data_IF_998389649279
#
_entry.id   IF_998389649279
#
_cell.length_a   1.000
_cell.length_b   1.000
_cell.length_c   1.000
_cell.angle_alpha   90.00
_cell.angle_beta   90.00
_cell.angle_gamma   90.00
#
_symmetry.space_group_name_H-M   'P 1'
#
loop_
_entity.id
_entity.type
_entity.pdbx_description
1 polymer ?
#
# COMPACT_ATOMS: atom_id res chain seq x y z
N UNK A 1 14.84 18.03 9.62
CA UNK A 1 13.96 17.47 9.71
C UNK A 1 12.44 17.89 9.44
N UNK A 2 11.58 16.87 8.64
CA UNK A 2 10.19 17.11 8.34
C UNK A 2 9.55 15.84 8.97
N UNK A 3 8.49 16.03 10.18
CA UNK A 3 7.57 14.63 10.27
C UNK A 3 6.65 14.81 9.32
N UNK A 4 6.56 13.55 8.82
CA UNK A 4 5.17 13.21 7.24
C UNK A 4 4.93 12.10 7.99
N UNK A 5 3.54 11.97 8.14
CA UNK A 5 2.33 11.27 8.45
C UNK A 5 1.72 10.46 7.26
N UNK A 6 2.27 9.07 7.17
CA UNK A 6 1.32 8.53 5.69
C UNK A 6 0.05 7.33 6.28
N UNK A 7 -0.48 7.05 5.40
CA UNK A 7 -1.93 6.39 5.91
C UNK A 7 -1.77 5.13 4.17
N UNK A 8 -1.71 4.32 4.55
CA UNK A 8 -1.61 3.45 4.03
C UNK A 8 -2.87 2.18 4.07
N UNK A 9 -4.02 1.81 2.57
CA UNK A 9 -4.94 0.82 3.69
C UNK A 9 -5.69 0.47 1.97
N UNK A 10 -5.51 -0.97 1.92
CA UNK A 10 -5.69 -1.89 1.05
C UNK A 10 -7.55 -1.51 1.55
N UNK A 11 -8.08 -1.34 0.44
CA UNK A 11 -9.27 -0.55 0.42
C UNK A 11 -10.21 -1.86 -0.03
N UNK A 12 -10.03 -2.86 -0.72
CA UNK A 12 -10.53 -4.16 -0.91
C UNK A 12 -11.52 -4.06 -2.22
N UNK A 13 -11.07 -3.16 -3.63
CA UNK A 13 -11.83 -3.18 -4.65
C UNK A 13 -11.42 -4.33 -5.64
N UNK A 14 -10.74 -5.61 -5.70
CA UNK A 14 -10.50 -6.28 -6.53
C UNK A 14 -11.15 -6.99 -7.87
N UNK A 15 -12.48 -7.05 -6.94
CA UNK A 15 -13.85 -7.66 -8.06
C UNK A 15 -14.96 -6.25 -8.33
N UNK A 16 -14.47 -4.87 -7.90
CA UNK A 16 -16.09 -3.83 -8.55
C UNK A 16 -15.39 -3.19 -9.26
N UNK A 17 -15.66 -3.04 -10.62
CA UNK A 17 -15.68 -2.25 -11.53
C UNK A 17 -16.71 -1.16 -11.21
N UNK A 18 -17.73 -1.36 -10.72
CA UNK A 18 -18.72 -0.37 -11.04
C UNK A 18 -19.47 -0.34 -9.71
N UNK A 19 -18.88 -0.46 -8.54
CA UNK A 19 -19.28 -0.14 -7.07
C UNK A 19 -18.86 0.56 -6.24
N UNK A 20 -19.21 1.26 -5.75
CA UNK A 20 -18.03 2.49 -4.36
C UNK A 20 -18.00 2.00 -3.34
N UNK A 21 -16.93 2.47 -3.05
CA UNK A 21 -16.20 1.85 -1.89
C UNK A 21 -17.50 2.84 -0.86
N UNK A 22 -17.45 2.31 0.60
CA UNK A 22 -18.53 2.76 1.40
C UNK A 22 -17.82 3.95 2.29
N UNK A 23 -18.53 5.04 2.34
CA UNK A 23 -17.89 6.78 2.70
C UNK A 23 -17.42 6.70 3.66
N UNK A 24 -17.68 5.72 4.75
CA UNK A 24 -16.59 5.71 5.79
C UNK A 24 -15.11 5.73 5.57
N UNK A 25 -15.06 5.38 4.13
CA UNK A 25 -13.35 5.38 3.64
C UNK A 25 -13.00 6.82 3.71
N UNK A 26 -13.40 7.81 3.02
CA UNK A 26 -13.29 9.16 3.18
C UNK A 26 -13.04 9.88 4.76
N UNK A 27 -14.40 9.48 5.65
CA UNK A 27 -14.27 9.85 6.73
C UNK A 27 -13.23 9.26 7.73
N UNK A 28 -12.64 8.04 7.52
CA UNK A 28 -11.50 7.58 7.99
C UNK A 28 -10.35 8.16 7.67
N UNK A 29 -9.98 8.61 6.28
CA UNK A 29 -9.10 9.17 6.10
C UNK A 29 -9.04 10.47 6.60
N UNK A 30 -10.04 10.92 6.22
CA UNK A 30 -10.29 12.65 6.84
C UNK A 30 -10.02 12.41 8.04
N UNK A 31 -10.58 11.37 9.33
CA UNK A 31 -9.74 11.89 10.56
C UNK A 31 -8.49 11.78 10.88
N UNK A 32 -8.05 10.54 10.35
CA UNK A 32 -6.87 10.80 10.32
C UNK A 32 -5.26 11.46 9.61
N UNK A 33 -5.77 12.19 8.94
CA UNK A 33 -5.40 13.60 8.41
C UNK A 33 -4.00 13.51 7.82
N UNK A 34 -3.90 12.71 7.37
CA UNK A 34 -2.37 11.58 6.72
C UNK A 34 -1.65 13.38 5.87
N UNK A 35 -0.71 13.33 5.71
CA UNK A 35 0.56 14.29 5.09
C UNK A 35 0.52 13.14 3.56
N UNK A 36 0.50 12.08 3.63
CA UNK A 36 0.17 10.77 2.33
C UNK A 36 -0.71 10.08 2.50
N UNK A 37 -1.77 9.76 1.69
CA UNK A 37 -2.69 8.41 1.35
C UNK A 37 -2.28 7.83 0.50
N UNK A 38 -2.22 6.40 0.46
CA UNK A 38 -2.02 5.70 -0.31
C UNK A 38 -2.84 4.71 -0.47
N UNK A 39 -4.02 4.25 -1.91
CA UNK A 39 -4.87 3.46 -1.30
C UNK A 39 -4.85 2.23 -2.34
N UNK A 40 -4.64 1.16 -2.05
CA UNK A 40 -4.17 -0.41 -2.90
C UNK A 40 -5.77 -0.96 -3.27
N UNK A 41 -5.87 -1.28 -4.37
CA UNK A 41 -6.57 -2.51 -4.59
C UNK A 41 -7.78 -1.35 -5.40
N UNK A 42 -7.52 -0.26 -5.40
CA UNK A 42 -8.47 1.20 -6.45
C UNK A 42 -8.61 0.80 -7.39
N UNK A 43 -10.14 1.37 -7.64
CA UNK A 43 -10.62 1.11 -8.79
C UNK A 43 -12.04 2.30 -9.33
N UNK A 44 -11.77 2.33 -10.12
CA UNK A 44 -13.05 3.35 -10.91
C UNK A 44 -12.98 4.76 -10.97
N UNK A 45 -13.33 5.65 -11.61
CA UNK A 45 -13.40 6.69 -11.93
C UNK A 45 -14.62 7.35 -11.11
N UNK A 46 -15.69 6.93 -11.02
CA UNK A 46 -16.91 7.22 -9.65
C UNK A 46 -16.26 7.09 -8.09
N UNK A 47 -15.47 6.39 -7.51
CA UNK A 47 -14.44 6.34 -6.70
C UNK A 47 -13.02 7.44 -6.97
N UNK A 48 -12.40 7.76 -8.03
CA UNK A 48 -11.90 8.54 -8.16
C UNK A 48 -12.30 9.88 -7.64
N UNK A 49 -13.13 10.20 -8.55
CA UNK A 49 -14.10 11.59 -8.43
C UNK A 49 -14.65 12.08 -6.76
N UNK A 50 -14.74 10.87 -6.12
CA UNK A 50 -15.34 10.79 -5.01
C UNK A 50 -14.23 11.61 -3.95
N UNK A 51 -13.02 10.66 -3.99
CA UNK A 51 -11.79 11.14 -3.58
C UNK A 51 -10.98 12.36 -3.90
N UNK A 52 -11.44 12.68 -5.11
CA UNK A 52 -10.93 14.10 -5.70
C UNK A 52 -12.07 14.93 -4.98
N UNK A 53 -13.36 14.76 -4.81
CA UNK A 53 -14.19 16.18 -4.03
C UNK A 53 -13.87 16.20 -3.12
N UNK A 54 -13.29 15.15 -2.31
CA UNK A 54 -12.37 15.43 -0.99
C UNK A 54 -11.39 15.98 -0.37
N UNK A 55 -10.99 15.42 -1.49
CA UNK A 55 -9.05 15.66 -1.22
C UNK A 55 -8.83 17.02 -2.02
N UNK A 56 -9.35 17.05 -3.31
CA UNK A 56 -7.69 17.69 -4.34
C UNK A 56 -7.28 19.22 -3.50
N UNK A 57 -8.80 19.96 -2.57
CA UNK A 57 -8.03 21.31 -2.13
C UNK A 57 -7.02 21.16 -1.36
N UNK A 58 -6.56 20.09 -0.29
CA UNK A 58 -5.63 19.79 0.39
C UNK A 58 -4.52 19.07 0.05
N UNK A 59 -5.00 18.40 -1.07
CA UNK A 59 -4.02 17.46 -1.57
C UNK A 59 -3.69 17.17 -3.19
N UNK A 60 -2.54 16.85 -3.30
CA UNK A 60 -2.19 16.45 -5.14
C UNK A 60 -3.02 15.22 -4.62
N UNK A 61 -3.43 14.65 -6.04
CA UNK A 61 -3.83 13.27 -6.34
C UNK A 61 -4.06 13.12 -7.13
N UNK A 62 -3.16 11.69 -7.76
CA UNK A 62 -3.22 10.94 -8.39
C UNK A 62 -3.57 9.43 -8.14
N UNK A 63 -4.03 8.89 -9.25
CA UNK A 63 -4.20 7.73 -9.66
C UNK A 63 -4.41 6.70 -10.73
N UNK A 64 -4.44 5.64 -10.92
CA UNK A 64 -3.85 4.48 -12.16
C UNK A 64 -5.10 3.56 -11.66
N UNK A 65 -6.05 3.06 -13.00
CA UNK A 65 -6.49 1.76 -12.86
C UNK A 65 -5.56 0.82 -13.27
N UNK A 66 -5.52 -0.13 -12.47
CA UNK A 66 -4.96 -1.41 -13.06
C UNK A 66 -5.14 -1.84 -14.78
N UNK A 67 -4.02 -2.51 -15.31
CA UNK A 67 -4.31 -2.84 -17.00
C UNK A 67 -5.60 -3.72 -17.01
N UNK A 68 -6.06 -3.72 -18.20
CA UNK A 68 -7.10 -4.33 -18.77
C UNK A 68 -6.62 -5.79 -19.09
N UNK A 69 -7.75 -6.36 -19.04
CA UNK A 69 -7.34 -7.89 -19.58
C UNK A 69 -8.85 -8.66 -19.53
N UNK A 70 -8.67 -9.80 -20.62
CA UNK A 70 -10.29 -10.18 -21.09
C UNK A 70 -10.22 -11.78 -20.32
N UNK A 71 -11.10 -11.73 -19.72
CA UNK A 71 -11.48 -13.36 -18.77
C UNK A 71 -11.98 -14.13 -19.88
N UNK A 72 -11.65 -15.64 -19.16
CA UNK A 72 -12.25 -16.60 -19.96
C UNK A 72 -13.44 -16.60 -20.72
N UNK A 73 -14.97 -16.15 -19.87
CA UNK A 73 -16.05 -15.55 -20.77
C UNK A 73 -15.94 -14.18 -21.78
N UNK A 74 -15.11 -14.09 -21.71
CA UNK A 74 -14.68 -12.80 -22.65
C UNK A 74 -15.05 -11.55 -21.99
N UNK A 75 -15.08 -10.95 -21.35
CA UNK A 75 -15.68 -10.17 -20.72
C UNK A 75 -13.96 -9.34 -20.30
N UNK A 76 -14.32 -7.90 -20.46
CA UNK A 76 -12.93 -7.04 -20.21
C UNK A 76 -12.86 -6.55 -18.94
N UNK A 77 -11.85 -6.89 -18.02
CA UNK A 77 -11.95 -6.57 -16.98
C UNK A 77 -10.87 -5.47 -16.77
N UNK A 78 -10.44 -4.84 -15.55
CA UNK A 78 -9.67 -3.84 -15.08
C UNK A 78 -8.92 -4.86 -13.66
N UNK A 79 -7.22 -4.66 -13.64
CA UNK A 79 -6.13 -4.92 -12.76
C UNK A 79 -6.56 -3.63 -11.84
N UNK A 80 -6.08 -4.22 -10.33
CA UNK A 80 -5.87 -3.63 -9.54
C UNK A 80 -5.10 -2.08 -9.47
N UNK A 81 -5.72 -0.85 -9.58
CA UNK A 81 -5.02 0.65 -8.99
C UNK A 81 -4.69 0.77 -7.80
N UNK A 82 -3.66 1.96 -7.89
CA UNK A 82 -3.47 2.68 -6.75
C UNK A 82 -4.13 3.83 -6.84
N UNK A 83 -4.68 4.73 -5.71
CA UNK A 83 -4.56 6.31 -5.27
C UNK A 83 -3.36 6.53 -4.44
N UNK A 84 -3.19 7.93 -4.92
CA UNK A 84 -1.96 8.22 -3.49
C UNK A 84 -2.55 9.89 -4.00
N UNK A 85 -2.34 10.86 -2.35
CA UNK A 85 -2.48 12.32 -2.19
C UNK A 85 -1.21 12.45 -1.13
N UNK A 86 -1.30 13.75 -1.90
CA UNK A 86 0.13 14.22 -0.83
C UNK A 86 -0.06 15.88 -0.53
N UNK A 87 0.08 15.51 0.67
CA UNK A 87 -0.76 16.96 1.09
C UNK A 87 0.06 18.59 0.69
N UNK A 88 -0.59 19.24 0.26
CA UNK A 88 -0.36 20.39 -0.74
C UNK A 88 0.95 21.37 0.49
N UNK A 89 0.31 21.46 1.97
CA UNK A 89 0.76 21.96 3.01
C UNK A 89 2.43 21.62 3.29
N UNK A 90 2.93 20.47 2.91
CA UNK A 90 3.78 19.38 3.18
C UNK A 90 4.54 19.52 1.51
N UNK A 91 4.26 19.16 0.61
CA UNK A 91 4.76 19.09 -0.56
C UNK A 91 4.46 19.95 -1.30
N UNK A 92 5.86 19.93 -2.52
CA UNK A 92 5.41 20.73 -4.09
C UNK A 92 4.36 19.73 -4.99
N UNK A 93 3.45 20.05 -5.60
CA UNK A 93 3.16 19.60 -7.24
C UNK A 93 4.35 18.76 -7.86
N UNK A 94 3.64 17.43 -7.77
CA UNK A 94 5.15 16.77 -8.74
C UNK A 94 4.48 16.94 -9.92
N UNK A 95 5.57 16.88 -11.02
CA UNK A 95 5.57 16.82 -12.64
C UNK A 95 4.87 15.64 -13.11
N UNK A 96 4.59 15.85 -14.31
CA UNK A 96 3.75 14.40 -14.91
C UNK A 96 5.43 13.43 -14.96
N UNK A 97 6.11 13.82 -14.97
CA UNK A 97 7.11 13.03 -15.85
C UNK A 97 7.70 12.27 -14.70
N UNK A 98 7.48 12.78 -13.24
CA UNK A 98 7.66 12.47 -11.85
C UNK A 98 7.02 11.39 -11.65
N UNK A 99 5.69 11.14 -12.26
CA UNK A 99 4.75 9.88 -12.07
C UNK A 99 5.27 8.62 -12.99
N UNK A 100 5.15 7.36 -12.44
CA UNK A 100 5.71 6.46 -12.86
C UNK A 100 4.19 5.13 -12.45
N UNK A 101 4.08 4.41 -13.27
CA UNK A 101 2.72 3.32 -12.34
C UNK A 101 3.14 1.90 -13.40
N UNK A 102 2.44 0.95 -13.44
CA UNK A 102 1.85 -0.26 -14.96
C UNK A 102 1.30 -0.01 -15.17
N UNK A 103 1.58 0.29 -16.54
CA UNK A 103 0.57 0.49 -18.37
C UNK A 103 0.81 -0.65 -18.48
N UNK A 104 1.12 -2.13 -17.97
CA UNK A 104 0.79 -2.87 -18.75
C UNK A 104 1.09 -4.14 -17.58
N UNK A 105 -0.24 -5.50 -17.59
CA UNK A 105 -0.35 -7.17 -16.43
C UNK A 105 1.16 -7.68 -17.14
N UNK A 106 2.40 -7.08 -15.96
CA UNK A 106 2.99 -7.98 -16.74
C UNK A 106 3.36 -8.69 -15.20
N UNK A 107 3.45 -10.21 -14.98
CA UNK A 107 3.42 -10.69 -14.07
C UNK A 107 4.70 -10.85 -13.27
N UNK A 108 6.05 -10.20 -13.60
CA UNK A 108 6.94 -9.69 -12.93
C UNK A 108 6.90 -8.38 -12.43
N UNK A 109 6.08 -7.59 -12.30
CA UNK A 109 6.17 -6.37 -11.56
C UNK A 109 4.66 -6.63 -10.66
N UNK A 110 4.59 -5.58 -9.36
CA UNK A 110 3.69 -5.58 -8.82
C UNK A 110 2.92 -4.66 -9.12
N UNK A 111 1.34 -4.30 -9.04
CA UNK A 111 0.60 -3.22 -9.08
C UNK A 111 1.26 -2.05 -8.08
N UNK A 112 2.30 -1.10 -8.95
CA UNK A 112 2.91 0.21 -8.22
C UNK A 112 1.99 1.62 -8.93
N UNK A 113 2.38 2.71 -8.39
CA UNK A 113 2.26 4.09 -8.66
C UNK A 113 3.29 4.69 -7.89
N UNK A 114 4.34 5.34 -8.25
CA UNK A 114 5.80 5.97 -7.66
C UNK A 114 5.49 7.49 -8.10
N UNK A 115 5.82 8.26 -7.21
CA UNK A 115 5.63 9.88 -7.32
C UNK A 115 6.60 10.05 -6.78
N UNK A 116 7.53 11.30 -7.33
CA UNK A 116 8.60 11.54 -6.99
C UNK A 116 8.65 13.16 -6.49
N UNK A 117 8.77 13.79 -5.16
CA UNK A 117 7.98 15.35 -5.38
C UNK A 117 9.12 15.97 -4.43
N UNK A 118 9.04 17.18 -3.86
CA UNK A 118 10.23 17.60 -2.79
C UNK A 118 9.55 18.35 -1.62
N UNK A 119 9.83 17.99 -0.17
CA UNK A 119 8.80 18.83 0.54
C UNK A 119 9.27 20.46 0.83
N UNK A 120 8.64 21.00 1.35
CA UNK A 120 8.99 22.36 1.26
C UNK A 120 10.02 23.31 1.77
N UNK A 121 10.51 22.51 2.93
CA UNK A 121 11.96 22.37 3.24
C UNK A 121 13.27 22.23 1.95
N UNK A 122 12.66 21.63 1.12
CA UNK A 122 13.88 21.27 0.19
C UNK A 122 14.49 20.35 -0.61
N UNK A 123 13.84 18.90 -0.02
CA UNK A 123 13.88 17.94 -0.11
C UNK A 123 13.50 16.77 -0.50
N UNK A 124 13.73 16.16 -1.42
CA UNK A 124 13.35 15.13 -2.29
C UNK A 124 13.17 14.07 -1.89
N UNK A 125 11.69 13.40 -1.81
CA UNK A 125 11.18 12.39 -1.43
C UNK A 125 10.61 11.53 -2.53
N UNK A 126 10.62 10.46 -2.78
CA UNK A 126 9.52 9.36 -3.61
C UNK A 126 9.09 8.70 -2.82
N UNK A 127 7.81 8.75 -3.48
CA UNK A 127 6.61 7.57 -2.56
C UNK A 127 6.18 6.81 -3.71
N UNK A 128 6.32 5.59 -3.33
CA UNK A 128 6.20 4.49 -3.86
C UNK A 128 4.31 3.58 -3.08
N UNK A 129 3.46 3.67 -3.84
CA UNK A 129 2.43 2.90 -3.46
C UNK A 129 2.84 1.76 -4.10
N UNK A 130 2.50 0.56 -3.61
CA UNK A 130 2.29 -0.89 -3.92
C UNK A 130 1.88 -1.94 -3.31
N UNK A 131 1.08 -2.82 -4.68
CA UNK A 131 0.41 -4.15 -3.96
C UNK A 131 1.35 -5.38 -4.94
N UNK A 132 1.73 -6.27 -4.22
CA UNK A 132 2.29 -7.29 -4.77
C UNK A 132 1.07 -8.19 -4.91
N UNK A 133 1.38 -9.14 -6.37
CA UNK A 133 0.31 -9.49 -7.03
C UNK A 133 0.47 -11.54 -6.89
N UNK A 134 -0.54 -11.47 -6.34
CA UNK A 134 -0.87 -13.07 -5.44
C UNK A 134 -1.74 -13.70 -6.95
N UNK A 135 -1.41 -15.17 -6.93
CA UNK A 135 -2.00 -16.26 -7.88
C UNK A 135 -3.50 -16.63 -7.04
N UNK A 136 -3.77 -17.01 -7.99
CA UNK A 136 -5.56 -17.83 -7.75
C UNK A 136 -5.14 -18.91 -7.20
N UNK A 137 -3.89 -19.45 -7.07
CA UNK A 137 -3.65 -20.86 -6.62
C UNK A 137 -2.25 -20.35 -5.46
N UNK A 138 -2.06 -20.89 -4.31
CA UNK A 138 -0.79 -20.77 -3.57
C UNK A 138 -0.21 -21.82 -3.94
N UNK A 139 0.73 -22.01 -4.66
CA UNK A 139 1.81 -23.00 -5.43
C UNK A 139 2.99 -22.30 -5.54
N UNK A 140 4.15 -23.44 -6.18
CA UNK A 140 5.83 -23.10 -6.18
C UNK A 140 5.88 -21.77 -7.29
N UNK A 141 4.83 -21.48 -8.34
CA UNK A 141 4.82 -20.68 -9.45
C UNK A 141 4.33 -19.18 -8.92
N UNK A 142 3.41 -19.16 -7.88
CA UNK A 142 2.74 -18.14 -6.84
C UNK A 142 4.11 -17.34 -6.30
N UNK A 143 4.38 -18.37 -4.77
CA UNK A 143 5.57 -18.18 -4.56
C UNK A 143 6.77 -16.92 -5.08
N UNK A 144 7.01 -17.96 -6.41
CA UNK A 144 8.12 -17.28 -7.43
C UNK A 144 8.06 -15.75 -7.84
N UNK A 145 6.81 -15.58 -8.48
CA UNK A 145 6.16 -15.02 -9.06
C UNK A 145 6.08 -13.52 -8.09
N UNK A 146 6.08 -13.88 -6.51
CA UNK A 146 6.24 -12.90 -5.35
C UNK A 146 7.26 -12.19 -4.76
N UNK A 147 8.39 -12.70 -4.95
CA UNK A 147 9.70 -12.88 -4.75
C UNK A 147 10.42 -12.19 -5.97
N UNK A 148 9.90 -12.52 -7.24
CA UNK A 148 10.33 -11.69 -8.23
C UNK A 148 9.79 -10.41 -8.91
N UNK A 149 8.61 -10.34 -8.30
CA UNK A 149 8.21 -8.69 -7.98
C UNK A 149 8.43 -7.84 -6.99
N UNK A 150 9.28 -8.56 -5.83
CA UNK A 150 9.33 -7.38 -4.62
C UNK A 150 10.92 -6.97 -5.03
N UNK A 151 12.08 -8.55 -5.53
CA UNK A 151 13.38 -8.22 -6.36
C UNK A 151 13.46 -7.41 -7.28
N UNK A 152 12.14 -7.01 -8.30
CA UNK A 152 12.14 -5.84 -9.28
C UNK A 152 12.32 -4.47 -8.85
N UNK A 153 10.99 -4.78 -8.26
CA UNK A 153 10.75 -3.26 -7.30
C UNK A 153 12.00 -2.54 -6.55
N UNK A 154 12.69 -3.57 -5.91
CA UNK A 154 13.55 -3.11 -5.34
C UNK A 154 14.45 -2.56 -6.23
N UNK A 155 15.25 -3.32 -7.06
CA UNK A 155 16.05 -2.96 -8.07
C UNK A 155 15.98 -1.98 -9.03
N UNK A 156 14.94 -1.62 -9.49
CA UNK A 156 14.20 -1.10 -10.11
C UNK A 156 14.58 0.92 -9.70
N UNK A 157 14.40 0.97 -8.07
CA UNK A 157 14.09 2.35 -7.25
C UNK A 157 15.62 2.28 -6.31
N UNK A 158 16.56 1.20 -6.35
CA UNK A 158 17.88 1.45 -6.04
C UNK A 158 18.69 2.58 -5.88
N UNK A 159 18.53 3.56 -7.12
CA UNK A 159 19.25 5.11 -7.03
C UNK A 159 18.53 5.93 -6.61
N UNK A 160 17.97 5.46 -6.53
CA UNK A 160 16.94 6.70 -5.47
C UNK A 160 17.30 6.70 -3.71
N UNK A 161 17.90 7.87 -3.37
CA UNK A 161 18.32 8.25 -2.01
C UNK A 161 17.04 7.96 -0.77
N UNK A 162 16.86 9.34 -1.38
CA UNK A 162 14.95 9.12 0.36
C UNK A 162 13.89 8.63 -0.80
N UNK A 163 13.41 7.66 -0.10
CA UNK A 163 12.32 6.90 -0.76
C UNK A 163 11.83 5.96 0.65
N UNK A 164 10.27 6.18 0.26
CA UNK A 164 9.60 5.25 1.00
C UNK A 164 8.91 3.91 -0.40
N UNK A 165 8.46 2.86 -0.15
CA UNK A 165 7.87 1.76 -0.77
C UNK A 165 6.42 1.63 0.28
N UNK A 166 5.39 1.80 0.16
CA UNK A 166 4.25 1.40 1.49
C UNK A 166 3.13 0.57 0.24
N UNK A 167 2.61 -0.09 1.59
CA UNK A 167 1.17 -0.92 0.65
C UNK A 167 1.20 -2.39 1.03
N UNK A 168 0.04 -3.34 0.64
CA UNK A 168 0.02 -4.72 0.50
C UNK A 168 1.12 -5.63 -0.17
N UNK A 169 2.35 -5.93 0.59
CA UNK A 169 3.34 -6.84 0.00
C UNK A 169 2.61 -8.29 -0.07
N UNK A 170 1.27 -8.68 0.31
CA UNK A 170 1.18 -9.91 0.44
C UNK A 170 2.20 -11.30 0.87
N UNK A 171 2.44 -10.29 1.97
CA UNK A 171 3.32 -11.39 2.96
C UNK A 171 3.74 -10.88 4.37
N UNK A 172 4.36 -11.46 4.96
CA UNK A 172 4.33 -10.87 6.30
C UNK A 172 6.54 -10.44 6.59
N UNK A 173 6.56 -10.02 7.22
CA UNK A 173 7.70 -9.01 7.14
C UNK A 173 9.24 -10.31 7.82
N UNK A 174 8.73 -10.72 8.94
CA UNK A 174 9.03 -11.99 9.69
C UNK A 174 8.99 -13.31 9.79
N UNK A 175 7.72 -13.61 8.32
CA UNK A 175 7.47 -15.09 8.34
C UNK A 175 7.40 -15.37 7.03
N UNK A 176 8.14 -16.51 7.29
CA UNK A 176 8.01 -17.48 5.60
C UNK A 176 6.82 -17.91 5.19
N UNK A 177 6.66 -17.64 4.35
CA UNK A 177 5.43 -18.49 3.72
C UNK A 177 6.23 -19.85 2.72
N UNK A 178 5.52 -20.82 2.32
CA UNK A 178 5.40 -22.20 2.39
C UNK A 178 4.38 -22.97 1.42
N UNK A 179 4.65 -23.77 0.24
CA UNK A 179 3.83 -24.15 0.13
C UNK A 179 4.42 -25.45 -0.95
N UNK A 180 4.20 -26.99 -0.57
CA UNK A 180 5.16 -27.99 -0.83
C UNK A 180 6.46 -28.18 -0.95
N UNK A 181 7.26 -27.80 -1.68
CA UNK A 181 9.18 -27.75 -1.55
C UNK A 181 9.36 -26.39 -2.11
N UNK A 182 8.71 -25.14 -2.04
CA UNK A 182 9.34 -23.96 -2.33
C UNK A 182 9.11 -22.77 -0.88
N UNK A 183 9.88 -22.11 -1.00
CA UNK A 183 9.17 -21.13 0.38
C UNK A 183 10.04 -19.62 -0.45
N UNK A 184 8.51 -18.91 0.59
CA UNK A 184 8.95 -17.23 0.00
C UNK A 184 9.53 -17.05 2.03
N UNK A 185 11.26 -17.19 1.58
CA UNK A 185 11.87 -16.49 3.02
C UNK A 185 12.18 -15.44 3.28
N UNK A 186 11.39 -15.11 4.67
CA UNK A 186 11.74 -13.62 5.08
C UNK A 186 13.06 -12.89 4.79
N UNK A 187 13.77 -13.73 5.43
CA UNK A 187 15.84 -13.19 5.27
C UNK A 187 15.96 -13.72 3.78
N UNK A 188 15.42 -13.89 2.97
CA UNK A 188 15.90 -13.89 1.12
C UNK A 188 15.34 -11.99 1.14
N UNK A 189 14.19 -11.88 1.60
CA UNK A 189 13.79 -10.88 0.98
C UNK A 189 14.80 -9.69 2.03
N UNK A 190 14.65 -9.96 3.11
CA UNK A 190 15.89 -8.79 4.16
C UNK A 190 17.28 -8.45 3.26
N UNK A 191 17.75 -9.88 2.56
CA UNK A 191 18.90 -9.89 1.97
C UNK A 191 18.78 -9.21 0.36
N UNK A 192 17.58 -9.43 0.01
CA UNK A 192 17.55 -8.58 -1.43
C UNK A 192 17.31 -6.79 -0.69
N UNK A 193 16.90 -6.59 0.03
CA UNK A 193 16.45 -5.31 0.79
C UNK A 193 18.32 -4.73 1.02
N UNK A 194 18.98 -5.36 2.10
CA UNK A 194 20.36 -5.26 2.00
C UNK A 194 21.08 -5.20 1.08
N UNK A 195 21.11 -5.79 -0.04
CA UNK A 195 22.16 -6.08 -1.23
C UNK A 195 21.52 -4.44 -2.20
N UNK A 196 20.48 -4.55 -2.12
CA UNK A 196 20.35 -3.11 -2.69
C UNK A 196 19.70 -1.93 -2.16
N UNK A 197 20.90 -2.15 -0.95
CA UNK A 197 20.92 -0.65 0.14
C UNK A 197 19.84 -0.25 0.88
N UNK A 198 18.49 -0.89 0.88
CA UNK A 198 17.10 -0.42 1.81
C UNK A 198 17.65 -0.47 3.21
N UNK A 199 18.78 -0.91 3.74
CA UNK A 199 18.91 -1.31 4.81
C UNK A 199 19.78 -0.57 5.29
N UNK A 200 19.91 0.22 6.55
CA UNK A 200 21.03 1.07 7.10
C UNK A 200 20.94 0.64 8.87
N UNK A 201 21.51 0.53 10.01
CA UNK A 201 21.04 0.49 11.00
C UNK A 201 20.88 1.47 11.77
N UNK A 202 20.46 2.60 11.37
CA UNK A 202 19.65 3.92 11.75
C UNK A 202 18.24 4.00 10.90
N UNK A 203 18.08 2.76 10.11
CA UNK A 203 16.55 3.01 9.38
C UNK A 203 15.64 1.55 10.25
N UNK A 204 14.78 2.06 10.21
CA UNK A 204 14.04 1.08 11.13
C UNK A 204 13.48 -0.05 9.91
N UNK A 205 13.65 -0.54 8.72
CA UNK A 205 13.43 -0.85 7.14
C UNK A 205 13.69 -2.47 7.42
N UNK A 206 12.66 -3.13 6.78
CA UNK A 206 11.57 -2.95 6.39
C UNK A 206 10.53 -2.66 7.99
N UNK A 207 9.10 -2.18 7.90
CA UNK A 207 8.40 -1.65 9.31
C UNK A 207 7.18 -2.29 9.36
N UNK A 208 6.60 -2.39 9.84
CA UNK A 208 5.41 -3.10 10.59
C UNK A 208 4.76 -2.71 11.76
N UNK A 209 3.94 -1.35 11.67
CA UNK A 209 3.31 -1.37 13.26
C UNK A 209 2.94 -2.44 13.79
N UNK A 210 2.54 -2.41 15.08
CA UNK A 210 2.03 -3.29 15.94
C UNK A 210 0.82 -3.35 15.88
N UNK A 211 0.19 -4.71 15.43
CA UNK A 211 -1.05 -5.38 14.82
C UNK A 211 -1.32 -6.28 13.83
N UNK A 212 -2.10 -6.94 12.90
CA UNK A 212 -1.63 -7.69 12.50
C UNK A 212 -3.14 -7.61 11.17
N UNK A 213 -3.20 -7.90 10.05
CA UNK A 213 -3.62 -8.59 9.12
C UNK A 213 -5.17 -9.21 9.65
N UNK A 214 -5.98 -9.94 8.87
CA UNK A 214 -7.13 -10.06 9.25
C UNK A 214 -6.57 -11.88 8.91
N UNK A 215 -5.35 -11.91 8.68
CA UNK A 215 -4.77 -13.54 8.08
C UNK A 215 -3.66 -13.78 10.07
N UNK A 216 -4.35 -12.71 11.05
CA UNK A 216 -2.68 -12.68 11.64
C UNK A 216 -1.56 -12.90 11.56
N UNK A 217 -1.43 -11.99 10.88
CA UNK A 217 -0.05 -11.81 9.63
C UNK A 217 0.17 -10.40 9.26
N UNK A 218 1.16 -9.93 9.20
CA UNK A 218 1.80 -7.91 9.38
C UNK A 218 1.73 -8.44 7.68
N UNK A 219 0.79 -7.82 6.72
CA UNK A 219 0.98 -8.08 5.16
C UNK A 219 1.29 -6.52 4.28
N UNK A 220 0.89 -5.22 5.62
CA UNK A 220 1.30 -4.07 4.79
C UNK A 220 2.05 -3.61 5.54
N UNK A 221 3.28 -3.13 4.62
CA UNK A 221 4.54 -2.75 5.52
C UNK A 221 4.73 -1.10 4.80
N UNK A 222 6.09 -0.49 5.54
CA UNK A 222 6.61 0.03 5.03
C UNK A 222 7.97 -0.47 4.79
N UNK A 223 8.88 -0.23 3.43
CA UNK A 223 10.07 -0.22 3.36
C UNK A 223 11.21 1.46 2.75
N UNK A 224 11.72 1.51 3.97
CA UNK A 224 12.74 2.69 3.77
C UNK A 224 13.99 3.01 2.96
N UNK A 225 14.46 3.74 2.50
CA UNK A 225 15.95 4.04 1.61
C UNK A 225 15.87 5.33 2.55
N UNK A 226 16.83 5.79 3.39
CA UNK A 226 17.67 6.99 3.39
C UNK A 226 16.87 7.96 4.30
N UNK A 227 15.77 7.55 5.24
CA UNK A 227 14.80 7.71 5.79
C UNK A 227 14.50 6.71 7.25
N UNK A 228 14.09 7.63 7.81
CA UNK A 228 14.01 7.22 9.38
C UNK A 228 12.41 7.51 9.68
N UNK A 229 12.23 6.30 10.56
CA UNK A 229 10.81 6.14 10.80
C UNK A 229 10.83 6.65 12.37
N UNK A 230 9.76 7.17 12.57
CA UNK A 230 9.82 7.11 14.10
C UNK A 230 8.89 6.32 14.92
N UNK A 231 9.40 5.15 15.36
CA UNK A 231 8.86 4.16 16.32
C UNK A 231 8.18 4.57 17.25
N UNK A 232 8.37 5.76 17.71
CA UNK A 232 7.75 5.72 19.21
C UNK A 232 6.41 6.87 18.69
N UNK A 233 6.39 7.39 17.25
CA UNK A 233 5.00 7.88 17.06
C UNK A 233 3.62 6.90 17.71
N UNK A 234 2.56 7.86 18.55
CA UNK A 234 1.73 7.04 18.55
C UNK A 234 0.46 6.84 17.19
N UNK A 235 0.73 8.04 16.66
CA UNK A 235 0.27 7.44 15.22
C UNK A 235 0.79 6.22 14.53
N UNK A 236 1.57 5.33 14.58
CA UNK A 236 2.23 3.89 14.51
C UNK A 236 1.08 2.97 14.92
N UNK A 237 0.08 2.72 13.95
CA UNK A 237 -1.04 1.58 14.04
C UNK A 237 -1.25 0.59 12.85
N UNK A 238 -1.69 -0.18 13.17
CA UNK A 238 -2.39 -1.16 11.99
C UNK A 238 -4.04 -0.67 12.63
N UNK A 239 -4.33 -0.27 12.24
CA UNK A 239 -5.97 0.36 12.78
C UNK A 239 -7.20 -0.35 12.31
N UNK A 240 -7.49 -1.41 13.04
CA UNK A 240 -9.27 -2.00 12.64
C UNK A 240 -10.12 -1.11 13.59
N UNK A 241 -10.09 0.05 14.23
CA UNK A 241 -11.43 0.44 14.81
C UNK A 241 -12.35 1.35 13.89
N UNK A 242 -12.01 1.22 13.09
CA UNK A 242 -13.23 1.45 11.46
C UNK A 242 -14.21 0.60 11.33
N UNK A 243 -13.71 -0.98 11.58
CA UNK A 243 -14.75 -2.25 11.74
C UNK A 243 -15.58 -1.66 13.05
N UNK A 244 -15.12 -1.34 14.06
CA UNK A 244 -16.12 -1.06 15.07
C UNK A 244 -17.17 0.33 14.77
N UNK A 245 -16.42 1.03 14.53
CA UNK A 245 -16.97 2.56 14.16
C UNK A 245 -18.28 2.17 13.08
N UNK A 246 -18.07 1.45 12.09
CA UNK A 246 -19.02 0.90 10.88
C UNK A 246 -19.61 -0.18 10.93
N UNK A 247 -19.81 -0.49 12.31
CA UNK A 247 -20.15 -2.31 13.04
C UNK A 247 -21.63 -2.80 11.85
N UNK A 248 -22.44 -1.76 11.89
CA UNK A 248 -23.60 -2.25 10.77
C UNK A 248 -23.09 -2.41 9.24
N UNK A 249 -21.80 -2.53 8.86
CA UNK A 249 -21.06 -2.85 7.43
C UNK A 249 -20.61 -3.80 7.83
N UNK A 250 -20.75 -4.16 8.88
CA UNK A 250 -19.65 -5.51 9.15
C UNK A 250 -20.55 -6.83 10.14
N UNK A 251 -21.86 -6.82 10.25
CA UNK A 251 -22.94 -7.91 10.86
C UNK A 251 -22.41 -8.91 10.73
N UNK A 252 -22.51 -9.48 9.52
CA UNK A 252 -22.38 -10.63 8.90
C UNK A 252 -20.70 -11.02 8.49
N UNK A 253 -19.93 -10.28 9.19
CA UNK A 253 -18.23 -10.37 9.25
C UNK A 253 -17.58 -11.73 10.19
N UNK A 254 -16.88 -11.68 9.70
CA UNK A 254 -15.91 -12.52 11.22
C UNK A 254 -14.81 -11.99 11.84
N UNK A 255 -14.59 -12.42 12.56
CA UNK A 255 -13.56 -11.68 14.05
C UNK A 255 -12.05 -11.77 13.56
N UNK A 256 -11.99 -10.55 13.49
CA UNK A 256 -10.03 -10.54 13.17
C UNK A 256 -9.12 -11.11 14.52
N UNK A 257 -7.99 -11.27 14.30
CA UNK A 257 -7.50 -11.41 16.12
C UNK A 257 -7.55 -10.27 16.47
N UNK A 258 -7.40 -9.35 16.21
CA UNK A 258 -7.46 -7.90 17.57
C UNK A 258 -9.45 -7.96 17.84
N UNK A 259 -9.91 -8.73 17.60
CA UNK A 259 -11.27 -8.99 18.07
C UNK A 259 -12.56 -7.95 16.96
N UNK A 260 -12.03 -7.10 16.26
CA UNK A 260 -13.36 -7.15 15.50
C UNK A 260 -13.99 -7.26 14.64
N UNK A 261 -15.54 -6.80 14.11
CA UNK A 261 -15.80 -8.01 12.72
C UNK A 261 -15.57 -7.01 11.53
N UNK A 262 -15.05 -7.34 10.35
CA UNK A 262 -14.84 -7.52 9.07
C UNK A 262 -15.28 -8.30 8.26
N UNK A 263 -15.91 -8.14 7.22
CA UNK A 263 -16.25 -8.46 6.17
C UNK A 263 -15.02 -8.84 5.10
N UNK A 264 -15.23 -9.89 4.34
CA UNK A 264 -14.43 -10.51 2.94
C UNK A 264 -15.08 -10.25 2.08
N UNK A 265 -15.78 -9.05 1.49
CA UNK A 265 -16.33 -8.95 0.57
C UNK A 265 -16.44 -7.33 0.23
N UNK A 266 -15.41 -7.53 -1.03
CA UNK A 266 -15.82 -6.15 -1.61
C UNK A 266 -17.63 -5.41 -1.73
N UNK A 267 -17.37 -4.04 -1.86
CA UNK A 267 -15.98 -3.02 -1.99
C UNK A 267 -15.59 -2.70 -0.31
N UNK A 268 -15.97 -3.26 0.80
CA UNK A 268 -15.83 -3.06 2.00
C UNK A 268 -14.44 -3.08 2.29
N UNK A 269 -13.59 -2.71 2.70
CA UNK A 269 -12.41 -2.48 3.43
C UNK A 269 -11.87 -3.54 3.96
N UNK A 270 -11.43 -4.52 3.92
CA UNK A 270 -10.84 -6.03 5.04
C UNK A 270 -9.65 -6.31 5.05
N UNK A 271 -8.60 -5.15 5.26
CA UNK A 271 -7.34 -4.69 5.82
C UNK A 271 -7.71 -3.42 6.80
N UNK A 272 -6.25 -3.97 7.87
CA UNK A 272 -6.20 -3.08 8.87
C UNK A 272 -5.98 -1.32 8.01
N UNK A 273 -6.08 -0.34 8.97
CA UNK A 273 -5.45 0.50 8.36
C UNK A 273 -3.97 1.11 8.95
N UNK A 274 -2.92 0.83 7.83
CA UNK A 274 -1.55 0.85 8.19
C UNK A 274 -1.83 2.94 8.56
N UNK A 275 -0.92 2.97 9.70
CA UNK A 275 0.03 4.28 9.77
C UNK A 275 0.93 4.40 10.44
N UNK A 276 1.95 5.14 9.91
CA UNK A 276 3.27 5.41 10.09
C UNK A 276 3.46 6.68 10.53
N UNK A 277 5.15 7.14 10.80
CA UNK A 277 5.24 8.70 11.18
C UNK A 277 6.74 8.19 10.79
N UNK A 278 7.19 8.99 9.05
CA UNK A 278 8.35 9.26 9.11
C UNK A 278 9.34 10.54 8.83
N UNK A 279 10.58 10.45 9.45
CA UNK A 279 11.08 11.69 9.73
C UNK A 279 12.41 12.06 8.34
N UNK A 280 11.96 13.01 7.79
CA UNK A 280 12.97 13.00 6.50
C UNK A 280 13.75 14.63 7.55
N UNK A 281 15.34 14.18 7.83
CA UNK A 281 16.42 15.24 8.24
C UNK A 281 16.56 16.08 7.25
#
# INVERSE_FOLDING_TARGET
MTNIKILEWNINQRSCENSSFPEYVITEISRKNPDVIVLVEFKGEHNRSRLDSAFSERYYTYSYNGSQYTCVNGNIKTGNGIYMGLKKSIFNEPSPEEITWEESFKNEQPNWLKIKSTIKTGKELTIIGVRVKVGSKHDNKELNDRKSQINWLLKENKQTKHQIIIGDLNYSPAETDWCEKEELNWQDIVYMMRDEGYLDYKQFSPYSPTGTSWKGKQLDWLITKGIIIDRHSHYNQLDWSFGKNNDLFYLEGYRVPEGFFIINEPPFPDHAILTTEITLE
#
